data_IF_678006258785
#
_entry.id   IF_678006258785
#
_cell.length_a   1.000
_cell.length_b   1.000
_cell.length_c   1.000
_cell.angle_alpha   90.00
_cell.angle_beta   90.00
_cell.angle_gamma   90.00
#
_symmetry.space_group_name_H-M   'P 1'
#
loop_
_entity.id
_entity.type
_entity.pdbx_description
1 polymer ?
#
# COMPACT_ATOMS: atom_id res chain seq x y z
N UNK A 1 21.36 8.17 -6.00
CA UNK A 1 22.39 7.47 -6.52
C UNK A 1 21.88 6.07 -7.16
N UNK A 2 22.09 5.50 -7.96
CA UNK A 2 22.66 3.95 -8.06
C UNK A 2 23.10 3.24 -8.26
N UNK A 3 23.62 2.01 -7.58
CA UNK A 3 24.46 1.35 -7.55
C UNK A 3 24.42 -0.12 -8.43
N UNK A 4 25.25 -0.82 -9.40
CA UNK A 4 24.75 -1.59 -10.54
C UNK A 4 26.49 -2.59 -10.90
N UNK A 5 26.23 -3.16 -11.58
CA UNK A 5 26.96 -3.54 -12.44
C UNK A 5 27.63 -2.67 -13.24
N UNK A 6 29.21 -3.01 -13.26
CA UNK A 6 30.36 -2.05 -14.35
C UNK A 6 29.85 -2.25 -15.68
N UNK A 7 29.18 -0.89 -16.15
CA UNK A 7 29.01 -0.95 -17.68
C UNK A 7 30.17 -1.20 -18.27
N UNK A 8 30.24 -1.70 -19.82
CA UNK A 8 31.11 -1.91 -20.65
C UNK A 8 31.33 -0.32 -21.46
N UNK A 9 30.23 0.38 -21.39
CA UNK A 9 29.97 1.74 -21.84
C UNK A 9 29.47 2.61 -20.94
N UNK A 10 29.94 3.64 -20.12
CA UNK A 10 29.17 4.28 -19.10
C UNK A 10 28.19 5.29 -19.98
N UNK A 11 28.93 5.91 -21.27
CA UNK A 11 27.65 6.87 -22.45
C UNK A 11 26.62 6.08 -22.40
N UNK A 12 26.75 4.67 -22.41
CA UNK A 12 25.20 4.39 -22.73
C UNK A 12 24.11 4.37 -21.46
N UNK A 13 24.76 4.78 -20.33
CA UNK A 13 23.73 5.06 -18.94
C UNK A 13 22.56 5.37 -19.22
N UNK A 14 21.53 4.77 -18.85
CA UNK A 14 20.21 5.82 -19.24
C UNK A 14 19.27 4.90 -18.96
N UNK A 15 18.17 4.88 -19.10
CA UNK A 15 17.01 3.98 -18.86
C UNK A 15 17.07 3.25 -20.30
N UNK A 16 16.37 1.79 -20.30
CA UNK A 16 17.11 1.05 -18.91
C UNK A 16 18.47 0.59 -18.99
N UNK A 17 18.90 0.61 -17.60
CA UNK A 17 20.42 0.11 -17.26
C UNK A 17 19.81 -0.10 -15.95
N UNK A 18 20.59 -1.62 -15.91
CA UNK A 18 20.50 -2.72 -14.28
C UNK A 18 21.09 -1.98 -13.37
N UNK A 19 20.13 -2.08 -12.09
CA UNK A 19 20.89 -1.37 -10.84
C UNK A 19 20.92 -2.64 -9.79
N UNK A 20 21.57 -2.46 -8.88
CA UNK A 20 21.66 -3.86 -7.86
C UNK A 20 20.40 -2.88 -6.78
N UNK A 21 21.28 -1.65 -6.85
CA UNK A 21 20.88 -0.41 -5.50
C UNK A 21 19.75 0.93 -6.08
N UNK A 22 19.31 1.27 -6.00
CA UNK A 22 18.61 2.58 -6.02
C UNK A 22 18.52 3.60 -4.41
N UNK A 23 19.29 4.36 -4.14
CA UNK A 23 19.24 5.19 -3.14
C UNK A 23 19.24 6.76 -3.14
N UNK A 24 18.37 7.52 -2.08
CA UNK A 24 18.75 8.60 -2.20
C UNK A 24 17.20 9.61 -2.45
N UNK A 25 17.43 11.05 -2.08
CA UNK A 25 16.21 11.96 -1.90
C UNK A 25 15.69 12.01 -3.32
N UNK A 26 14.05 11.57 -3.62
CA UNK A 26 13.44 11.80 -4.11
C UNK A 26 12.72 13.20 -4.01
N UNK A 27 11.93 14.10 -4.94
CA UNK A 27 11.17 14.88 -4.89
C UNK A 27 10.53 15.05 -6.31
N UNK A 28 9.00 15.07 -6.31
CA UNK A 28 8.45 14.87 -7.54
C UNK A 28 6.90 16.32 -7.11
N UNK A 29 7.28 17.58 -7.42
CA UNK A 29 6.55 18.47 -6.99
C UNK A 29 6.17 18.49 -5.49
N UNK A 30 4.98 19.13 -4.63
CA UNK A 30 5.10 19.90 -3.49
C UNK A 30 4.65 18.34 -2.61
N UNK A 31 4.00 17.70 -3.00
CA UNK A 31 3.55 16.28 -2.23
C UNK A 31 4.07 14.98 -2.05
N UNK A 32 5.59 14.57 -2.87
CA UNK A 32 5.88 13.75 -3.22
C UNK A 32 7.85 13.62 -2.51
N UNK A 33 8.04 13.71 -1.30
CA UNK A 33 8.70 14.23 -1.15
C UNK A 33 9.30 12.71 -0.23
N UNK A 34 10.54 12.13 -0.87
CA UNK A 34 10.67 10.40 0.24
C UNK A 34 12.04 10.36 0.00
N UNK A 35 13.23 9.27 0.28
CA UNK A 35 14.34 8.63 0.26
C UNK A 35 14.05 7.26 -0.23
N UNK A 36 14.35 7.16 -1.66
CA UNK A 36 14.02 5.87 -2.20
C UNK A 36 14.88 5.43 -1.94
N UNK A 37 14.96 3.80 -1.44
CA UNK A 37 15.30 2.64 -1.41
C UNK A 37 15.11 1.48 -1.77
N UNK A 38 15.52 1.44 -2.86
CA UNK A 38 14.94 -0.10 -4.07
C UNK A 38 16.26 -0.82 -4.29
N UNK A 39 15.80 -2.44 -4.00
CA UNK A 39 16.76 -3.30 -4.40
C UNK A 39 16.19 -4.03 -5.79
N UNK A 40 17.30 -4.39 -6.26
CA UNK A 40 16.62 -5.55 -7.52
C UNK A 40 17.09 -6.38 -7.37
N UNK A 41 16.16 -7.29 -7.12
CA UNK A 41 15.89 -8.90 -7.12
C UNK A 41 15.00 -9.76 -7.87
N UNK A 42 15.66 -10.42 -8.75
CA UNK A 42 15.14 -11.99 -9.27
C UNK A 42 14.55 -11.20 -11.02
N UNK A 43 14.94 -10.15 -11.17
CA UNK A 43 14.87 -9.11 -12.37
C UNK A 43 13.67 -7.85 -12.12
N UNK A 44 13.28 -7.77 -10.68
CA UNK A 44 12.50 -6.77 -10.40
C UNK A 44 12.64 -6.05 -9.39
N UNK A 45 12.61 -4.51 -9.79
CA UNK A 45 12.91 -3.13 -8.75
C UNK A 45 11.67 -3.33 -7.86
N UNK A 46 12.36 -3.75 -6.11
CA UNK A 46 11.41 -3.91 -5.46
C UNK A 46 11.51 -2.74 -4.26
N UNK A 47 10.37 -1.43 -4.59
CA UNK A 47 10.40 -0.45 -3.57
C UNK A 47 10.45 -1.25 -2.15
N UNK A 48 10.59 -0.10 -1.10
CA UNK A 48 10.15 -0.12 0.33
C UNK A 48 8.73 -0.10 0.27
N UNK A 49 8.69 -0.73 1.09
CA UNK A 49 6.95 -0.99 1.76
C UNK A 49 6.28 0.50 2.31
N UNK A 50 7.15 1.30 2.91
CA UNK A 50 6.81 2.36 3.66
C UNK A 50 8.12 3.27 3.47
N UNK A 51 7.40 4.67 3.12
CA UNK A 51 8.13 5.45 2.50
C UNK A 51 9.20 6.41 3.87
N UNK A 52 10.68 6.56 3.27
CA UNK A 52 11.32 7.69 4.57
C UNK A 52 11.49 8.99 4.33
N UNK A 53 10.32 9.52 4.72
CA UNK A 53 10.29 11.19 4.85
C UNK A 53 11.38 11.84 4.56
N UNK A 54 11.86 13.09 4.14
CA UNK A 54 12.90 13.72 4.41
C UNK A 54 12.47 15.38 4.30
N UNK A 55 13.08 16.53 5.24
CA UNK A 55 12.58 17.45 5.20
C UNK A 55 13.59 18.20 3.47
N UNK A 56 12.33 18.94 3.13
CA UNK A 56 13.48 19.58 1.64
C UNK A 56 13.81 21.10 1.97
N UNK A 57 14.78 21.51 2.12
CA UNK A 57 14.99 22.68 2.69
C UNK A 57 16.55 23.38 1.30
N UNK A 58 17.20 24.23 1.21
CA UNK A 58 18.31 24.84 0.59
C UNK A 58 19.84 24.64 1.04
N UNK A 59 19.64 23.49 2.26
CA UNK A 59 21.05 23.54 2.54
C UNK A 59 21.72 21.99 2.31
N UNK A 60 22.96 21.64 2.32
CA UNK A 60 23.43 20.15 1.89
C UNK A 60 23.04 19.41 3.03
N UNK A 61 22.44 18.42 2.83
CA UNK A 61 22.08 17.12 3.61
C UNK A 61 23.14 15.89 3.17
N UNK A 62 23.48 15.27 4.29
CA UNK A 62 23.99 14.01 3.93
C UNK A 62 22.69 12.65 4.34
N UNK A 63 22.57 11.91 3.34
CA UNK A 63 22.62 10.48 3.25
C UNK A 63 23.36 9.43 3.19
N UNK A 64 22.74 8.56 4.14
CA UNK A 64 23.91 7.49 4.36
C UNK A 64 22.82 5.93 4.23
N UNK A 65 23.08 4.81 4.31
CA UNK A 65 22.62 3.63 3.77
C UNK A 65 23.57 2.86 4.77
N UNK A 66 23.41 1.71 5.42
CA UNK A 66 24.49 0.80 5.68
C UNK A 66 23.33 -0.41 5.85
N UNK A 67 23.96 -1.68 4.92
CA UNK A 67 23.06 -2.48 4.83
C UNK A 67 24.29 -3.94 5.35
N UNK A 68 23.78 -4.58 6.27
CA UNK A 68 24.70 -5.22 6.85
C UNK A 68 24.20 -7.20 6.35
N UNK A 69 25.56 -8.14 6.25
CA UNK A 69 25.42 -9.46 5.51
C UNK A 69 24.29 -10.15 6.39
N UNK A 70 23.82 -9.45 7.46
CA UNK A 70 22.23 -10.70 8.25
C UNK A 70 21.39 -9.99 7.75
N UNK A 71 21.32 -9.28 6.78
CA UNK A 71 19.90 -9.17 6.19
C UNK A 71 18.91 -7.72 7.10
N UNK A 72 19.77 -6.92 7.39
CA UNK A 72 19.58 -5.99 8.39
C UNK A 72 20.40 -4.71 7.71
N UNK A 73 19.55 -3.34 7.49
CA UNK A 73 19.85 -2.23 7.33
C UNK A 73 19.58 -1.30 8.05
N UNK A 74 20.05 -0.03 7.81
CA UNK A 74 19.32 1.05 8.44
C UNK A 74 19.77 2.61 7.77
N UNK A 75 19.11 3.41 7.79
CA UNK A 75 19.45 4.81 6.74
C UNK A 75 19.26 6.30 7.36
N UNK A 76 20.46 6.59 7.34
CA UNK A 76 20.30 7.83 8.22
C UNK A 76 20.57 9.08 7.22
N UNK A 77 19.90 9.86 7.82
CA UNK A 77 20.05 11.83 7.77
C UNK A 77 20.30 12.17 7.85
N UNK A 78 21.80 13.14 8.02
CA UNK A 78 22.31 13.90 9.17
C UNK A 78 22.97 13.53 10.03
N UNK A 79 23.11 11.85 9.99
CA UNK A 79 23.58 11.55 11.25
C UNK A 79 22.69 10.64 11.98
N UNK A 80 21.20 11.32 11.78
CA UNK A 80 20.58 10.59 12.27
C UNK A 80 19.80 9.64 11.83
N UNK A 81 19.39 8.29 12.95
CA UNK A 81 18.50 7.05 11.89
C UNK A 81 17.62 7.57 11.29
N UNK A 82 16.82 7.15 10.62
CA UNK A 82 15.62 7.65 10.13
C UNK A 82 14.69 6.47 9.62
N UNK A 83 15.04 4.99 9.75
CA UNK A 83 14.65 4.01 9.14
C UNK A 83 15.69 3.03 9.49
N UNK A 84 15.28 1.84 10.23
CA UNK A 84 16.30 0.33 10.74
C UNK A 84 15.25 -0.83 10.27
N UNK A 85 15.54 -1.71 10.19
CA UNK A 85 14.67 -3.27 9.78
C UNK A 85 15.51 -4.22 9.32
N UNK A 86 14.92 -5.60 9.04
CA UNK A 86 15.06 -6.41 8.28
C UNK A 86 14.56 -6.15 6.69
N UNK A 87 15.41 -6.62 5.82
CA UNK A 87 15.03 -6.70 4.51
C UNK A 87 13.84 -7.60 4.28
N UNK A 88 13.17 -8.51 4.96
CA UNK A 88 12.61 -9.24 4.53
C UNK A 88 11.10 -8.88 5.04
N UNK A 89 11.17 -8.05 5.87
CA UNK A 89 10.23 -7.35 6.27
C UNK A 89 9.46 -6.17 5.51
N UNK A 90 10.53 -5.32 4.97
CA UNK A 90 10.18 -3.90 4.97
C UNK A 90 10.04 -3.81 2.95
N UNK A 91 10.56 -5.77 2.32
CA UNK A 91 10.31 -5.37 0.89
C UNK A 91 10.21 -6.55 0.37
N UNK A 92 9.59 -6.81 -0.56
CA UNK A 92 8.73 -8.36 -0.92
C UNK A 92 9.88 -9.38 -1.74
N UNK A 93 10.44 -9.63 -1.20
CA UNK A 93 11.17 -10.90 -1.96
C UNK A 93 11.27 -11.86 -1.62
N UNK A 94 10.43 -12.31 -0.58
CA UNK A 94 9.36 -13.54 -0.81
C UNK A 94 8.19 -13.38 -1.14
N UNK A 95 8.10 -14.47 -1.28
CA UNK A 95 6.30 -14.57 -1.27
C UNK A 95 5.74 -14.41 -0.04
N UNK A 96 4.47 -13.94 0.09
CA UNK A 96 3.94 -14.24 1.40
C UNK A 96 4.43 -15.75 2.04
N UNK A 97 4.20 -15.36 3.83
CA UNK A 97 4.65 -16.69 4.49
C UNK A 97 3.10 -17.01 4.39
N UNK A 98 1.93 -16.85 4.27
CA UNK A 98 0.83 -17.36 4.73
C UNK A 98 0.05 -16.91 3.13
N UNK A 99 -0.90 -17.72 2.54
CA UNK A 99 -1.81 -17.77 1.76
C UNK A 99 -2.78 -18.11 2.21
N UNK A 100 -4.11 -17.60 1.73
CA UNK A 100 -5.47 -17.77 1.95
C UNK A 100 -5.42 -19.31 1.34
N UNK A 101 -6.59 -20.26 2.49
CA UNK A 101 -6.79 -21.41 1.52
C UNK A 101 -7.77 -21.38 0.31
N UNK A 102 -6.95 -21.97 -0.67
CA UNK A 102 -7.83 -21.92 -2.08
C UNK A 102 -8.94 -22.34 -2.63
N UNK A 103 -9.02 -23.12 -0.68
CA UNK A 103 -10.38 -24.73 -1.34
C UNK A 103 -11.31 -23.69 -0.10
N UNK A 104 -10.94 -22.97 0.62
CA UNK A 104 -11.96 -21.89 1.37
C UNK A 104 -12.83 -21.72 0.49
N UNK A 105 -14.51 -22.45 1.01
CA UNK A 105 -15.74 -21.77 0.47
C UNK A 105 -16.38 -21.13 2.00
N UNK A 106 -17.05 -19.29 1.81
CA UNK A 106 -17.86 -19.63 2.39
C UNK A 106 -18.86 -20.51 2.45
N UNK A 107 -19.21 -20.91 3.98
CA UNK A 107 -20.37 -22.11 4.31
C UNK A 107 -21.73 -21.44 3.73
N UNK A 108 -22.94 -22.37 3.41
CA UNK A 108 -23.90 -22.13 2.76
C UNK A 108 -24.97 -21.75 3.70
N UNK A 109 -24.80 -21.47 5.08
CA UNK A 109 -25.47 -21.11 6.41
C UNK A 109 -24.94 -19.97 7.10
N UNK A 110 -23.69 -19.04 6.09
CA UNK A 110 -23.49 -17.79 6.87
C UNK A 110 -24.01 -16.24 6.45
N UNK A 111 -24.46 -16.44 7.39
CA UNK A 111 -25.47 -14.87 7.01
C UNK A 111 -24.29 -13.33 7.59
N UNK A 112 -24.31 -12.76 6.40
CA UNK A 112 -23.61 -11.94 6.17
C UNK A 112 -24.80 -10.23 6.70
N UNK A 113 -25.96 -10.47 6.71
CA UNK A 113 -26.67 -9.54 7.53
C UNK A 113 -26.67 -9.28 9.05
N UNK A 114 -26.36 -8.09 8.77
CA UNK A 114 -26.03 -7.74 10.76
C UNK A 114 -27.50 -7.43 11.38
N UNK A 115 -28.73 -7.54 10.34
CA UNK A 115 -29.87 -7.31 11.23
C UNK A 115 -30.77 -8.25 10.29
N UNK A 116 -31.96 -9.31 11.17
CA UNK A 116 -32.75 -10.09 10.65
C UNK A 116 -33.70 -9.15 11.26
N UNK A 117 -34.95 -9.38 10.27
CA UNK A 117 -36.17 -9.05 11.22
C UNK A 117 -36.57 -10.22 12.28
N UNK A 118 -37.32 -9.64 13.22
CA UNK A 118 -37.80 -10.04 14.01
C UNK A 118 -38.58 -11.38 13.46
N UNK A 119 -38.43 -12.75 13.78
CA UNK A 119 -39.12 -13.76 13.45
C UNK A 119 -40.72 -13.59 13.84
N UNK A 120 -40.60 -13.46 15.57
CA UNK A 120 -41.90 -13.23 16.16
C UNK A 120 -42.57 -11.72 15.56
N UNK A 121 -42.26 -10.88 14.93
CA UNK A 121 -43.04 -9.92 14.71
C UNK A 121 -44.09 -10.15 13.30
N UNK A 122 -45.58 -10.23 13.67
CA UNK A 122 -46.75 -10.11 12.94
C UNK A 122 -46.77 -8.72 12.27
N UNK A 123 -47.05 -8.41 11.01
CA UNK A 123 -47.41 -7.68 10.48
C UNK A 123 -49.03 -7.12 10.92
N UNK A 124 -49.31 -5.89 11.44
CA UNK A 124 -50.28 -5.58 12.63
C UNK A 124 -51.43 -5.75 11.76
N UNK A 125 -52.80 -5.73 11.83
CA UNK A 125 -54.01 -6.04 11.11
C UNK A 125 -54.55 -4.54 10.87
N UNK A 126 -53.51 -3.38 10.92
CA UNK A 126 -53.40 -2.08 10.47
C UNK A 126 -52.92 -1.76 9.60
N UNK A 127 -51.68 -2.80 8.98
CA UNK A 127 -51.09 -2.35 8.30
C UNK A 127 -51.32 -1.81 6.62
N UNK A 128 -51.04 -0.60 6.45
CA UNK A 128 -51.46 -0.48 4.94
C UNK A 128 -50.35 -0.92 3.81
N UNK A 129 -50.63 -1.95 3.19
CA UNK A 129 -49.62 -1.58 1.60
C UNK A 129 -49.75 -0.67 0.40
N UNK A 130 -51.43 0.01 0.49
CA UNK A 130 -51.43 0.78 -0.80
C UNK A 130 -51.41 2.40 -0.41
N UNK A 131 -49.52 2.07 -1.50
CA UNK A 131 -48.91 3.59 -1.53
C UNK A 131 -50.00 5.11 -1.43
N UNK A 132 -51.13 4.76 -1.94
CA UNK A 132 -52.25 5.76 -2.54
C UNK A 132 -53.72 5.18 -2.21
N UNK A 133 -54.18 6.28 -1.41
CA UNK A 133 -55.45 6.31 -0.24
C UNK A 133 -56.47 7.39 -1.32
N UNK A 134 -57.47 7.16 -1.58
CA UNK A 134 -57.93 7.99 -1.87
C UNK A 134 -58.76 9.33 -1.08
N UNK A 135 -58.51 10.22 -1.94
CA UNK A 135 -58.76 11.70 -0.85
C UNK A 135 -60.21 11.94 -0.65
N UNK A 136 -61.11 11.98 0.25
CA UNK A 136 -62.40 12.22 0.51
C UNK A 136 -62.67 13.41 0.27
N UNK A 137 -62.50 14.45 0.11
CA UNK A 137 -62.53 15.70 -0.48
C UNK A 137 -62.81 15.78 -1.79
N UNK A 138 -61.79 15.21 -2.51
CA UNK A 138 -62.13 15.29 -3.89
C UNK A 138 -63.64 14.88 -4.63
N UNK A 139 -63.84 16.11 -5.34
CA UNK A 139 -65.42 15.98 -5.95
C UNK A 139 -64.63 15.55 -7.56
N UNK A 140 -65.37 14.93 -8.44
CA UNK A 140 -65.62 14.96 -9.93
C UNK A 140 -66.21 16.18 -10.58
N UNK A 141 -64.93 16.69 -11.04
CA UNK A 141 -65.47 18.40 -12.28
C UNK A 141 -66.62 17.91 -13.06
#
# INVERSE_FOLDING_TARGET
>A
IKIGPQPDDQKKFGDPTPYYIMFGPDQCGYSAKRTHLIFSYKGKNLLRKTDLPWEADKFSHLFRLVVQPDNTYEVFLDGESKGKGNLKDDWDFLPPKKINDPNEKKPDDWVDEKKIDDPEDKKPDDWVEEKRIVDKDAKKP
#
